data_IF_714310011249
#
_entry.id   IF_714310011249
#
_cell.length_a   1.000
_cell.length_b   1.000
_cell.length_c   1.000
_cell.angle_alpha   90.00
_cell.angle_beta   90.00
_cell.angle_gamma   90.00
#
_symmetry.space_group_name_H-M   'P 1'
#
loop_
_entity.id
_entity.type
_entity.pdbx_description
1 polymer ?
#
# COMPACT_ATOMS: atom_id res chain seq x y z
N UNK A 1 -51.37 10.06 7.25
CA UNK A 1 -50.03 8.33 8.06
C UNK A 1 -48.96 8.72 8.77
N UNK A 2 -48.78 8.65 9.63
CA UNK A 2 -47.99 9.07 10.21
C UNK A 2 -47.34 7.35 10.69
N UNK A 3 -46.14 6.96 9.68
CA UNK A 3 -45.28 5.88 9.81
C UNK A 3 -43.92 6.27 10.66
N UNK A 4 -44.13 5.97 12.43
CA UNK A 4 -42.88 6.18 13.36
C UNK A 4 -41.85 4.78 12.79
N UNK A 5 -41.23 5.30 12.29
CA UNK A 5 -40.04 4.66 12.69
C UNK A 5 -39.04 4.96 13.73
N UNK A 6 -39.76 3.35 14.45
CA UNK A 6 -39.66 2.70 15.95
C UNK A 6 -38.32 2.16 15.56
N UNK A 7 -36.86 2.51 16.10
CA UNK A 7 -35.78 2.00 16.50
C UNK A 7 -34.91 2.58 14.91
N UNK A 8 -33.52 3.25 15.34
CA UNK A 8 -32.23 3.46 14.24
C UNK A 8 -32.27 1.38 14.37
N UNK A 9 -31.80 1.09 13.31
CA UNK A 9 -31.71 -0.46 13.13
C UNK A 9 -29.59 -0.55 13.55
N UNK A 10 -29.00 0.30 13.55
CA UNK A 10 -27.83 0.21 13.71
C UNK A 10 -27.31 1.25 15.02
N UNK A 11 -28.48 1.62 16.36
CA UNK A 11 -28.34 1.62 17.63
C UNK A 11 -27.61 0.64 18.53
N UNK A 12 -27.69 -0.93 18.07
CA UNK A 12 -26.87 -1.94 18.83
C UNK A 12 -25.78 -2.00 17.96
N UNK A 13 -25.38 -1.82 16.81
CA UNK A 13 -23.50 -2.15 16.32
C UNK A 13 -22.62 -1.06 17.59
N UNK A 14 -22.31 -1.43 18.70
CA UNK A 14 -20.78 -1.01 18.98
C UNK A 14 -20.00 -1.88 18.12
N UNK A 15 -19.27 -0.64 17.85
CA UNK A 15 -18.46 -0.34 17.10
C UNK A 15 -17.53 -0.91 17.79
N UNK A 16 -16.84 -2.31 17.45
CA UNK A 16 -15.86 -2.70 18.43
C UNK A 16 -14.45 -1.72 18.12
N UNK A 17 -14.30 -0.87 19.47
CA UNK A 17 -13.37 0.34 19.55
C UNK A 17 -12.11 -0.56 19.32
N UNK A 18 -11.77 -1.48 19.23
CA UNK A 18 -10.25 -2.48 19.13
C UNK A 18 -10.39 -2.14 17.66
N UNK A 19 -10.58 -1.29 16.75
CA UNK A 19 -9.90 -0.63 15.43
C UNK A 19 -8.57 0.04 15.93
N UNK A 20 -7.72 -0.57 16.27
CA UNK A 20 -6.35 0.19 16.36
C UNK A 20 -6.45 1.04 15.30
N UNK A 21 -6.41 1.92 14.90
CA UNK A 21 -6.57 2.80 13.84
C UNK A 21 -5.14 2.61 13.37
N UNK A 22 -5.08 2.13 12.05
CA UNK A 22 -4.35 1.74 11.34
C UNK A 22 -3.86 3.29 10.57
N UNK A 23 -3.16 4.18 11.04
CA UNK A 23 -2.73 5.24 10.27
C UNK A 23 -2.39 5.13 8.90
N UNK A 24 -1.87 6.17 8.35
CA UNK A 24 -1.43 5.68 6.91
C UNK A 24 -0.57 7.18 7.12
N UNK A 25 0.62 7.19 6.03
CA UNK A 25 1.50 8.55 6.09
C UNK A 25 1.17 9.61 5.48
N UNK A 26 1.12 10.65 5.98
CA UNK A 26 0.90 12.29 4.99
C UNK A 26 1.99 11.89 3.89
N UNK A 27 1.61 12.97 3.31
CA UNK A 27 2.79 12.82 1.85
C UNK A 27 3.79 13.59 2.06
N UNK A 28 4.20 14.48 3.05
CA UNK A 28 5.16 14.82 3.63
C UNK A 28 6.49 13.92 4.66
N UNK A 29 5.40 12.74 5.45
CA UNK A 29 6.08 11.34 5.82
C UNK A 29 6.80 10.74 5.21
N UNK A 30 5.65 10.22 3.47
CA UNK A 30 6.34 9.37 2.45
C UNK A 30 7.00 10.53 1.58
N UNK A 31 6.81 11.61 1.64
CA UNK A 31 8.55 12.69 1.10
C UNK A 31 9.28 12.00 1.63
N UNK A 32 9.41 12.54 3.07
CA UNK A 32 10.36 11.87 3.76
C UNK A 32 11.14 10.80 3.55
N UNK A 33 10.19 9.89 3.45
CA UNK A 33 10.54 8.39 3.95
C UNK A 33 11.35 7.82 2.48
N UNK A 34 10.78 8.54 1.39
CA UNK A 34 11.42 8.33 0.05
C UNK A 34 12.69 8.86 -0.04
N UNK A 35 12.82 9.80 0.50
CA UNK A 35 14.09 10.57 0.25
C UNK A 35 15.42 10.66 1.42
N UNK A 36 15.14 9.77 2.62
CA UNK A 36 16.14 9.90 3.15
C UNK A 36 17.22 8.60 2.84
N UNK A 37 19.00 9.07 3.05
CA UNK A 37 19.96 8.68 2.59
C UNK A 37 20.07 7.89 3.58
N UNK A 38 20.16 6.35 3.09
CA UNK A 38 20.68 5.44 3.88
C UNK A 38 22.09 4.70 3.62
N UNK A 39 23.18 4.49 4.21
CA UNK A 39 24.33 4.19 3.93
C UNK A 39 24.24 2.48 4.38
N UNK A 40 23.14 2.10 4.50
CA UNK A 40 23.14 0.44 4.81
C UNK A 40 22.24 -0.13 3.73
N UNK A 41 22.60 -1.25 2.44
CA UNK A 41 21.69 -1.84 0.90
C UNK A 41 20.52 -2.23 2.23
N UNK A 42 20.29 -3.01 3.04
CA UNK A 42 19.65 -3.78 3.69
C UNK A 42 17.95 -2.72 4.26
N UNK A 43 18.51 -1.60 4.77
CA UNK A 43 17.50 -0.93 4.59
C UNK A 43 17.20 0.12 3.21
N UNK A 44 17.96 0.02 2.99
CA UNK A 44 17.40 0.78 1.31
C UNK A 44 16.51 -0.43 0.55
N UNK A 45 16.73 -0.80 0.39
CA UNK A 45 15.79 -2.50 0.18
C UNK A 45 14.74 -2.33 0.90
N UNK A 46 14.53 -2.32 2.20
CA UNK A 46 13.18 -1.78 2.88
C UNK A 46 12.06 -0.70 2.60
N UNK A 47 13.07 0.59 2.54
CA UNK A 47 12.40 1.54 2.36
C UNK A 47 11.99 1.50 0.55
N UNK A 48 12.67 0.97 -0.27
CA UNK A 48 11.93 0.88 -1.70
C UNK A 48 11.16 -0.12 -1.79
N UNK A 49 11.15 -1.23 -1.17
CA UNK A 49 9.96 -2.01 -1.16
C UNK A 49 8.64 -1.35 -0.67
N UNK A 50 8.74 -0.71 0.91
CA UNK A 50 7.61 0.55 1.49
C UNK A 50 7.13 1.07 0.60
N UNK A 51 8.07 2.29 -0.29
CA UNK A 51 7.74 3.20 -0.97
C UNK A 51 6.96 2.54 -2.27
N UNK A 52 7.32 1.63 -3.19
CA UNK A 52 6.81 0.88 -3.98
C UNK A 52 5.57 0.44 -3.46
N UNK A 53 5.24 -0.43 -2.49
CA UNK A 53 3.90 -0.59 -1.72
C UNK A 53 2.77 0.83 -1.56
N UNK A 54 3.36 2.01 -1.35
CA UNK A 54 2.58 3.20 -1.38
C UNK A 54 2.01 3.80 -3.10
N UNK A 55 2.63 3.32 -3.61
CA UNK A 55 2.71 3.79 -5.28
C UNK A 55 1.67 2.81 -6.01
N UNK A 56 1.63 1.50 -5.91
CA UNK A 56 1.50 0.35 -6.35
C UNK A 56 -0.02 -0.02 -5.70
N UNK A 57 0.16 -0.04 -3.97
CA UNK A 57 -1.21 -0.99 -3.38
C UNK A 57 -0.61 -2.77 -3.35
N UNK A 58 0.39 -2.95 -3.89
CA UNK A 58 0.33 -4.19 -3.95
C UNK A 58 1.07 -4.38 -2.53
N UNK A 59 0.42 -5.77 -2.28
CA UNK A 59 0.86 -6.36 -0.59
C UNK A 59 2.13 -7.03 -0.96
N UNK A 60 2.62 -7.35 0.22
CA UNK A 60 4.44 -7.72 0.45
C UNK A 60 4.82 -8.90 -0.40
N UNK A 61 3.60 -10.11 0.15
CA UNK A 61 3.67 -11.29 -0.70
C UNK A 61 3.81 -11.49 -2.28
N UNK A 62 2.93 -10.29 -2.86
CA UNK A 62 2.55 -10.71 -3.88
C UNK A 62 3.68 -9.81 -4.61
N UNK A 63 4.69 -8.83 -4.44
CA UNK A 63 5.46 -8.03 -4.43
C UNK A 63 6.54 -8.79 -4.64
N UNK A 64 6.82 -9.42 -3.75
CA UNK A 64 7.72 -10.96 -3.31
C UNK A 64 7.57 -11.82 -4.74
N UNK A 65 6.69 -12.28 -4.93
CA UNK A 65 6.51 -13.15 -5.96
C UNK A 65 6.81 -12.25 -7.52
N UNK A 66 6.90 -11.09 -7.75
CA UNK A 66 6.62 -10.24 -9.36
C UNK A 66 8.44 -10.82 -9.81
N UNK A 67 7.92 -11.60 -11.23
CA UNK A 67 8.88 -11.60 -11.97
C UNK A 67 9.02 -10.42 -12.96
N UNK A 68 10.16 -10.25 -13.96
CA UNK A 68 10.42 -9.39 -15.02
C UNK A 68 9.23 -9.85 -16.04
N UNK A 69 8.57 -10.95 -16.33
CA UNK A 69 7.54 -11.49 -16.75
C UNK A 69 5.89 -10.81 -16.60
N UNK A 70 5.52 -10.52 -15.50
CA UNK A 70 4.99 -9.83 -14.72
C UNK A 70 4.55 -8.15 -15.49
N UNK A 71 6.01 -7.84 -16.13
CA UNK A 71 6.06 -6.06 -16.53
C UNK A 71 5.59 -6.41 -18.49
N UNK A 72 4.34 -5.59 -18.28
CA UNK A 72 3.93 -5.38 -19.67
C UNK A 72 3.75 -4.06 -20.39
N UNK A 73 4.08 -3.40 -21.36
CA UNK A 73 3.58 -2.61 -22.11
C UNK A 73 2.36 -2.31 -22.90
N UNK A 74 1.45 -1.66 -22.32
CA UNK A 74 0.22 -1.19 -22.77
C UNK A 74 -0.15 -0.32 -22.64
N UNK A 75 -0.59 0.53 -24.36
CA UNK A 75 -0.65 1.76 -24.67
C UNK A 75 0.31 2.38 -24.49
N UNK A 76 1.73 1.90 -24.60
CA UNK A 76 2.86 3.03 -24.37
C UNK A 76 3.64 3.25 -23.09
N UNK A 77 2.60 2.34 -21.86
CA UNK A 77 2.82 2.31 -20.28
C UNK A 77 3.25 1.44 -19.83
N UNK A 78 4.33 1.55 -19.31
CA UNK A 78 4.84 -0.16 -18.33
C UNK A 78 3.75 -0.46 -17.08
N UNK A 79 2.78 -2.06 -17.34
CA UNK A 79 1.97 -2.42 -16.33
C UNK A 79 2.61 -3.35 -15.63
N UNK A 80 1.87 -3.59 -14.51
CA UNK A 80 2.76 -5.08 -13.82
C UNK A 80 1.06 -5.51 -13.98
N UNK A 81 1.12 -6.83 -14.38
CA UNK A 81 -0.23 -7.75 -14.52
C UNK A 81 -0.19 -8.76 -14.32
N UNK A 82 -0.41 -9.60 -12.97
CA UNK A 82 -0.70 -10.42 -12.29
C UNK A 82 -1.60 -11.21 -11.30
N UNK A 83 -1.20 -11.91 -10.47
CA UNK A 83 -2.47 -11.92 -9.93
C UNK A 83 -2.42 -12.35 -8.23
N UNK A 84 -3.17 -12.05 -7.47
CA UNK A 84 -2.83 -12.30 -6.08
C UNK A 84 -2.86 -13.43 -5.27
N UNK A 85 -2.05 -13.78 -4.81
CA UNK A 85 -1.12 -15.16 -4.24
C UNK A 85 -2.42 -15.72 -3.57
N UNK A 86 -3.00 -14.98 -2.92
CA UNK A 86 -3.79 -15.44 -1.51
C UNK A 86 -5.06 -15.43 -2.17
N UNK A 87 -5.63 -15.07 -3.50
CA UNK A 87 -7.54 -14.98 -3.82
C UNK A 87 -7.48 -15.74 -5.48
N UNK A 88 -5.89 -15.22 -5.93
CA UNK A 88 -6.00 -15.93 -7.38
C UNK A 88 -6.78 -14.91 -8.39
N UNK A 89 -7.54 -13.37 -7.42
CA UNK A 89 -8.09 -12.50 -8.44
C UNK A 89 -6.99 -11.87 -8.80
N UNK A 90 -6.67 -11.42 -11.00
CA UNK A 90 -6.15 -10.70 -11.46
C UNK A 90 -6.41 -9.16 -11.11
N UNK A 91 -4.99 -8.74 -11.23
CA UNK A 91 -5.06 -7.10 -10.83
C UNK A 91 -4.23 -6.56 -12.29
N UNK A 92 -4.05 -5.54 -12.65
CA UNK A 92 -3.09 -4.53 -13.50
C UNK A 92 -3.21 -3.29 -12.74
N UNK A 93 -1.89 -2.82 -12.44
CA UNK A 93 -0.99 -1.44 -12.28
C UNK A 93 -0.11 -1.00 -13.34
N UNK A 94 -0.58 0.39 -13.12
CA UNK A 94 0.26 1.35 -14.50
C UNK A 94 1.24 1.72 -12.94
N UNK A 95 2.26 1.70 -13.82
CA UNK A 95 4.13 1.56 -13.49
C UNK A 95 3.92 3.15 -13.77
N UNK A 96 4.13 3.83 -12.24
CA UNK A 96 4.16 5.68 -12.71
C UNK A 96 5.92 5.34 -12.17
N UNK A 97 6.79 6.80 -12.06
CA UNK A 97 7.96 6.71 -11.99
C UNK A 97 8.79 6.51 -11.21
N UNK A 98 7.98 6.77 -10.30
CA UNK A 98 9.29 6.00 -9.01
C UNK A 98 8.90 4.88 -8.61
N UNK A 99 7.59 3.77 -8.65
CA UNK A 99 7.86 2.37 -9.46
C UNK A 99 8.98 1.96 -9.93
N UNK A 100 8.79 2.51 -11.49
CA UNK A 100 10.09 2.27 -12.54
C UNK A 100 11.11 2.37 -11.89
N UNK A 101 11.83 3.79 -11.51
CA UNK A 101 12.46 3.74 -10.88
C UNK A 101 13.26 2.94 -9.92
N UNK A 102 12.52 2.53 -8.55
CA UNK A 102 13.04 1.29 -7.84
C UNK A 102 13.49 -0.05 -8.47
N UNK A 103 12.58 -0.54 -9.24
CA UNK A 103 12.91 -1.92 -9.93
C UNK A 103 14.11 -1.48 -11.31
N UNK A 104 14.37 -0.38 -11.63
CA UNK A 104 15.28 -0.08 -12.39
C UNK A 104 16.79 -0.45 -11.84
N UNK A 105 16.63 0.66 -10.14
CA UNK A 105 18.04 0.04 -9.32
C UNK A 105 17.96 -1.11 -9.34
N UNK A 106 17.59 -1.95 -8.82
CA UNK A 106 17.23 -3.05 -8.52
C UNK A 106 17.95 -4.43 -9.25
N UNK A 107 17.44 -3.94 -10.82
CA UNK A 107 17.82 -4.99 -12.22
C UNK A 107 19.32 -5.57 -12.20
N UNK A 108 20.33 -4.61 -12.02
CA UNK A 108 21.67 -5.13 -11.93
C UNK A 108 21.87 -6.71 -10.56
N UNK A 109 20.87 -6.15 -9.21
CA UNK A 109 21.40 -7.18 -8.47
C UNK A 109 20.04 -8.48 -8.13
N UNK A 110 19.82 -8.80 -9.41
CA UNK A 110 18.92 -9.79 -9.59
C UNK A 110 19.40 -11.30 -9.60
N UNK A 111 19.16 -12.47 -9.12
CA UNK A 111 19.97 -13.60 -8.97
C UNK A 111 19.04 -14.61 -9.73
N UNK A 112 17.54 -14.43 -9.94
CA UNK A 112 16.35 -14.63 -10.69
C UNK A 112 15.49 -13.45 -11.32
N UNK A 113 14.52 -14.83 -12.00
CA UNK A 113 13.34 -13.85 -12.59
C UNK A 113 12.49 -12.91 -11.77
N UNK A 114 12.73 -12.94 -10.28
CA UNK A 114 11.93 -12.01 -9.62
C UNK A 114 12.63 -10.49 -9.62
N UNK A 115 11.43 -9.82 -9.72
CA UNK A 115 12.12 -8.05 -9.64
C UNK A 115 12.68 -7.70 -8.34
N UNK A 116 12.60 -8.39 -7.49
CA UNK A 116 13.24 -8.08 -6.28
C UNK A 116 13.44 -9.13 -5.40
N UNK A 117 14.88 -9.56 -4.79
CA UNK A 117 15.62 -10.38 -4.03
C UNK A 117 15.18 -9.62 -2.31
N UNK A 118 13.71 -10.41 -2.40
CA UNK A 118 13.11 -10.23 -0.99
C UNK A 118 13.26 -11.20 0.29
N UNK A 119 14.06 -10.59 1.39
CA UNK A 119 14.22 -11.85 2.62
C UNK A 119 12.61 -12.36 3.24
N UNK A 120 13.03 -12.33 4.47
CA UNK A 120 11.38 -12.46 5.15
C UNK A 120 10.78 -11.22 5.98
N UNK A 121 9.33 -11.60 5.64
CA UNK A 121 8.71 -10.53 5.56
C UNK A 121 8.65 -10.01 7.28
N UNK A 122 9.22 -10.22 7.92
CA UNK A 122 9.67 -9.96 9.56
C UNK A 122 11.33 -9.09 9.42
N UNK A 123 11.94 -9.85 8.95
CA UNK A 123 13.04 -8.62 8.62
C UNK A 123 12.33 -7.37 8.01
N UNK A 124 11.97 -7.58 7.02
CA UNK A 124 11.76 -6.16 6.50
C UNK A 124 11.27 -5.61 6.99
N UNK A 125 9.72 -5.99 7.44
CA UNK A 125 8.71 -5.04 8.81
C UNK A 125 9.98 -4.33 9.98
N UNK A 126 10.80 -5.23 10.43
CA UNK A 126 11.81 -4.72 11.52
C UNK A 126 12.37 -3.45 10.77
N UNK A 127 13.53 -3.30 9.65
CA UNK A 127 13.47 -2.51 8.25
C UNK A 127 13.20 -1.28 8.45
N UNK A 128 11.80 -1.56 8.55
CA UNK A 128 10.69 -0.49 7.74
C UNK A 128 10.58 0.54 9.32
N UNK A 129 10.48 0.01 9.90
CA UNK A 129 10.14 0.39 11.66
C UNK A 129 11.65 1.29 11.81
N UNK A 130 12.84 0.55 11.52
CA UNK A 130 14.15 1.52 12.03
C UNK A 130 14.13 2.95 10.84
N UNK A 131 13.79 2.88 9.71
CA UNK A 131 14.24 3.91 8.84
C UNK A 131 12.36 5.10 9.08
N UNK A 132 11.89 4.32 9.45
CA UNK A 132 10.51 5.65 10.01
C UNK A 132 10.80 6.12 11.13
N UNK A 133 11.60 5.90 11.85
CA UNK A 133 11.86 6.11 13.15
C UNK A 133 13.27 6.93 12.82
N UNK A 134 13.76 7.18 11.68
CA UNK A 134 15.09 7.55 11.53
C UNK A 134 14.37 9.01 10.34
N UNK A 135 13.37 9.04 10.17
CA UNK A 135 12.50 9.99 9.56
C UNK A 135 11.64 10.68 10.20
N UNK A 136 11.72 10.32 11.77
CA UNK A 136 10.83 10.96 12.88
C UNK A 136 9.20 10.14 12.95
N UNK A 137 9.41 9.10 11.70
CA UNK A 137 7.46 8.65 12.14
C UNK A 137 7.28 7.97 13.47
N UNK A 138 6.36 8.71 14.33
CA UNK A 138 5.71 8.01 15.51
C UNK A 138 4.84 6.71 15.45
N UNK A 139 4.48 6.57 14.03
CA UNK A 139 2.86 6.04 13.88
C UNK A 139 3.35 4.72 13.70
N UNK A 140 3.12 3.46 14.01
CA UNK A 140 3.43 2.10 14.13
C UNK A 140 3.33 1.65 12.38
N UNK A 141 4.64 1.92 12.06
CA UNK A 141 4.97 1.61 10.26
C UNK A 141 4.86 -0.12 10.23
N UNK A 142 4.65 -0.25 9.35
CA UNK A 142 4.52 -2.21 9.11
C UNK A 142 4.45 -1.60 7.17
N UNK A 143 5.02 -3.29 6.34
CA UNK A 143 4.90 -3.15 5.18
C UNK A 143 3.33 -2.78 4.99
N UNK A 144 1.84 -3.31 5.97
CA UNK A 144 0.64 -3.41 5.35
C UNK A 144 0.08 -1.71 5.33
N UNK A 145 0.71 -0.95 6.16
CA UNK A 145 0.77 0.54 6.30
C UNK A 145 0.84 1.08 4.80
N UNK A 146 1.91 0.59 3.94
CA UNK A 146 1.92 1.00 2.72
C UNK A 146 0.80 1.07 1.65
N UNK A 147 0.16 -0.11 2.00
CA UNK A 147 -0.81 0.07 1.25
C UNK A 147 -2.11 0.54 1.79
N UNK A 148 -2.39 1.05 3.37
CA UNK A 148 -3.23 2.08 3.13
C UNK A 148 -2.96 3.26 3.17
N UNK A 149 -1.81 3.72 2.82
CA UNK A 149 -0.81 4.78 2.36
C UNK A 149 -1.27 4.69 0.95
N UNK A 150 -1.52 4.17 0.33
CA UNK A 150 -1.71 4.33 -1.45
C UNK A 150 -3.09 3.97 -1.56
N UNK A 151 -3.92 3.50 -0.53
CA UNK A 151 -5.87 3.91 -0.76
C UNK A 151 -5.54 5.35 -0.24
N UNK A 152 -5.07 6.19 0.73
CA UNK A 152 -5.84 6.97 1.07
C UNK A 152 -5.45 8.06 0.53
N UNK A 153 -4.02 7.80 -0.39
CA UNK A 153 -4.15 9.26 -1.75
C UNK A 153 -4.27 9.04 -3.02
N UNK A 154 -4.51 7.81 -2.82
CA UNK A 154 -5.58 7.49 -4.29
C UNK A 154 -6.86 8.02 -3.72
N UNK A 155 -7.28 7.81 -3.41
CA UNK A 155 -8.72 8.78 -3.30
C UNK A 155 -8.98 10.13 -3.23
N UNK A 156 -7.47 10.56 -2.74
CA UNK A 156 -7.67 11.97 -2.32
C UNK A 156 -7.26 12.70 -3.87
N UNK A 157 -6.36 11.84 -4.44
CA UNK A 157 -6.18 12.55 -5.79
C UNK A 157 -7.47 11.97 -6.66
N UNK A 158 -8.76 11.69 -5.94
CA UNK A 158 -9.82 11.62 -7.25
C UNK A 158 -9.96 10.44 -7.75
N UNK A 159 -9.14 9.28 -7.14
CA UNK A 159 -9.45 8.06 -7.83
C UNK A 159 -10.80 7.04 -7.11
N UNK A 160 -11.42 6.97 -8.28
CA UNK A 160 -12.80 6.03 -7.87
C UNK A 160 -12.57 5.15 -6.72
N UNK A 161 -13.70 5.00 -5.48
CA UNK A 161 -13.04 3.80 -4.56
C UNK A 161 -13.07 2.67 -5.18
N UNK A 162 -14.08 1.88 -5.82
CA UNK A 162 -14.21 0.83 -7.06
C UNK A 162 -12.44 0.83 -7.41
N UNK A 163 -12.31 1.19 -7.95
CA UNK A 163 -10.84 1.31 -8.29
C UNK A 163 -9.62 0.88 -7.30
N UNK A 164 -9.87 1.54 -6.51
CA UNK A 164 -8.78 1.56 -5.62
C UNK A 164 -9.08 -0.11 -4.64
N UNK A 165 -10.57 -0.27 -4.46
CA UNK A 165 -10.63 -1.67 -3.99
C UNK A 165 -10.11 -2.89 -4.92
N UNK A 166 -10.74 -2.32 -6.36
CA UNK A 166 -10.02 -3.62 -7.03
C UNK A 166 -8.76 -4.00 -6.99
N UNK A 167 -7.90 -2.39 -7.30
CA UNK A 167 -6.15 -2.67 -6.78
C UNK A 167 -5.77 -3.49 -5.82
N UNK A 168 -6.43 -2.81 -4.58
CA UNK A 168 -5.96 -3.48 -3.14
C UNK A 168 -7.10 -5.38 -3.48
N UNK A 169 -7.51 -5.72 -4.07
CA UNK A 169 -8.11 -6.85 -4.16
C UNK A 169 -9.17 -7.08 -2.97
N UNK A 170 -9.83 -5.58 -2.43
CA UNK A 170 -11.05 -6.25 -2.01
C UNK A 170 -11.91 -6.92 -2.51
N UNK A 171 -12.73 -7.62 -1.29
CA UNK A 171 -13.60 -8.80 -1.71
C UNK A 171 -15.03 -7.67 -1.50
N UNK A 172 -14.74 -6.90 0.19
CA UNK A 172 -16.23 -6.35 0.04
C UNK A 172 -15.53 -4.88 0.17
N UNK A 173 -16.05 -4.01 -0.71
CA UNK A 173 -15.85 -2.63 -0.68
C UNK A 173 -15.96 -1.61 0.41
N UNK A 174 -16.51 -1.73 1.23
CA UNK A 174 -17.00 -1.91 2.76
C UNK A 174 -15.25 -1.30 3.63
N UNK A 175 -14.31 -2.12 3.10
CA UNK A 175 -12.88 -2.63 3.51
C UNK A 175 -12.18 -1.03 2.99
N UNK A 176 -12.94 -0.56 2.00
CA UNK A 176 -12.25 0.75 1.40
C UNK A 176 -12.90 1.87 2.16
N UNK A 177 -14.20 1.89 2.23
CA UNK A 177 -14.85 2.71 2.55
C UNK A 177 -14.21 3.55 3.91
N UNK A 178 -14.09 2.16 5.10
CA UNK A 178 -13.73 2.69 6.22
C UNK A 178 -12.21 3.14 5.95
N UNK A 179 -11.33 2.80 5.16
CA UNK A 179 -10.03 3.87 4.94
C UNK A 179 -10.29 4.89 4.72
N UNK A 180 -11.52 5.54 3.67
CA UNK A 180 -11.89 6.59 3.37
C UNK A 180 -12.31 7.74 4.56
N UNK A 181 -13.15 6.84 5.19
CA UNK A 181 -13.54 7.74 6.42
C UNK A 181 -12.30 8.00 7.25
N UNK A 182 -11.32 7.24 7.70
CA UNK A 182 -10.37 8.26 8.46
C UNK A 182 -9.82 9.11 8.32
N UNK A 183 -9.71 9.40 6.60
CA UNK A 183 -9.35 10.84 6.13
C UNK A 183 -9.93 11.78 6.52
N UNK A 184 -11.22 11.66 6.52
CA UNK A 184 -12.51 13.06 7.25
C UNK A 184 -12.34 12.64 8.35
N UNK A 185 -11.71 12.09 9.56
CA UNK A 185 -11.40 12.53 11.08
C UNK A 185 -10.04 13.35 11.20
N UNK A 186 -9.28 13.61 10.41
CA UNK A 186 -7.99 14.08 10.66
C UNK A 186 -7.97 15.72 10.20
N UNK A 187 -8.54 16.86 10.62
CA UNK A 187 -8.22 18.04 10.21
C UNK A 187 -7.01 18.31 10.10
N UNK A 188 -6.71 18.84 8.64
CA UNK A 188 -5.86 20.01 8.97
C UNK A 188 -4.94 21.04 9.31
#
# INVERSE_FOLDING_TARGET
YNGKIARNPFAQYKVDSDHKERGFLTEDELQAFTTIELNNPDLELARDLFVFGCWTGISFIDIKNLTTENITMLGGSPWIVSKRQKTGVPFQIKLMDIPMQIIKRYEPYRISNNLFNIGSHDTINKRIKEVAKMCGIEKRTSFHLSRHTFAVLALNYGMPIESVSKILGHTNITTTQILSLIHISEPT
#
